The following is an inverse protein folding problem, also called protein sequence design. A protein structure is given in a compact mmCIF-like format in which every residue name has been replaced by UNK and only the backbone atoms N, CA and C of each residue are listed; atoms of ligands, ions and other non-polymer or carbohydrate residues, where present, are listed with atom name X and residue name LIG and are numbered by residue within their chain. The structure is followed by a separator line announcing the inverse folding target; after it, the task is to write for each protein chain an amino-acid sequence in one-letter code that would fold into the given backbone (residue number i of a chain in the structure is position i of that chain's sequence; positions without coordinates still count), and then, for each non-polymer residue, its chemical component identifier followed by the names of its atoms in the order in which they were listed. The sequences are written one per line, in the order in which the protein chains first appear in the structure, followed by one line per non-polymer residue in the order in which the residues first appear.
data_IF_099138084070
#
_entry.id   IF_099138084070
#
_cell.length_a   1.000
_cell.length_b   1.000
_cell.length_c   1.000
_cell.angle_alpha   90.00
_cell.angle_beta   90.00
_cell.angle_gamma   90.00
#
_symmetry.space_group_name_H-M   'P 1'
#
loop_
_entity.id
_entity.type
_entity.pdbx_description
1 polymer ?
#
# COMPACT_ATOMS: atom_id res chain seq x y z
N UNK A 1 2.61 -16.77 -6.87
CA UNK A 1 1.90 -15.19 -7.18
C UNK A 1 2.71 -14.51 -6.61
N UNK A 2 3.24 -13.31 -7.34
CA UNK A 2 4.36 -12.03 -7.03
C UNK A 2 4.47 -11.54 -5.82
N UNK A 3 3.63 -11.71 -4.76
CA UNK A 3 3.13 -11.35 -3.78
C UNK A 3 3.97 -12.02 -2.81
N UNK A 4 3.54 -12.75 -2.98
CA UNK A 4 4.46 -14.48 -2.27
C UNK A 4 5.54 -14.62 -1.96
N UNK A 5 6.46 -14.67 -3.66
CA UNK A 5 7.86 -14.50 -3.53
C UNK A 5 8.50 -13.09 -3.31
N UNK A 6 7.64 -12.24 -3.31
CA UNK A 6 8.56 -10.91 -2.72
C UNK A 6 8.86 -11.26 -0.88
N UNK A 7 7.81 -11.57 -0.32
CA UNK A 7 8.26 -12.02 1.34
C UNK A 7 9.22 -12.47 1.44
N UNK A 8 9.78 -13.87 0.89
CA UNK A 8 11.24 -14.18 1.87
C UNK A 8 12.06 -13.21 1.63
N UNK A 9 12.33 -13.06 0.05
CA UNK A 9 13.62 -11.58 0.12
C UNK A 9 13.45 -10.38 0.69
N UNK A 10 11.97 -9.84 1.19
CA UNK A 10 12.10 -8.41 1.51
C UNK A 10 12.93 -8.12 2.81
N UNK A 11 12.71 -9.03 4.30
CA UNK A 11 13.48 -9.21 4.84
C UNK A 11 15.00 -8.26 5.04
N UNK A 12 15.80 -9.65 4.41
CA UNK A 12 17.09 -9.50 4.28
C UNK A 12 18.05 -8.26 3.29
N UNK A 13 16.86 -7.39 2.10
CA UNK A 13 17.24 -6.80 1.25
C UNK A 13 16.79 -5.76 2.08
N UNK A 14 15.83 -5.40 2.80
CA UNK A 14 15.59 -4.22 3.44
C UNK A 14 16.36 -3.85 4.80
N UNK A 15 16.71 -5.05 5.28
CA UNK A 15 18.00 -4.76 6.89
C UNK A 15 19.15 -4.14 6.31
N UNK A 16 19.80 -4.52 5.13
CA UNK A 16 20.87 -4.05 4.05
C UNK A 16 20.91 -2.63 3.07
N UNK A 17 19.80 -2.49 2.49
CA UNK A 17 20.07 -1.50 1.71
C UNK A 17 18.15 -0.06 1.99
N UNK A 18 18.69 0.99 1.32
CA UNK A 18 17.70 1.39 0.99
C UNK A 18 17.48 1.64 -0.27
N UNK A 19 15.97 1.07 -0.88
CA UNK A 19 15.57 0.21 -1.57
C UNK A 19 14.53 0.82 -2.52
N UNK A 20 14.75 1.20 -4.07
CA UNK A 20 13.77 1.26 -5.03
C UNK A 20 13.36 0.05 -5.62
N UNK A 21 11.77 -0.37 -5.68
CA UNK A 21 11.25 -1.45 -5.99
C UNK A 21 10.38 -1.33 -7.45
N UNK A 22 11.25 -1.59 -8.34
CA UNK A 22 10.91 -1.86 -9.57
C UNK A 22 9.45 -2.72 -9.76
N UNK A 23 8.75 -2.34 -10.01
CA UNK A 23 7.32 -3.54 -9.47
C UNK A 23 6.73 -4.08 -10.78
N UNK A 24 5.33 -4.48 -10.79
CA UNK A 24 4.38 -4.54 -11.49
C UNK A 24 3.13 -3.99 -11.54
N UNK A 25 1.86 -4.33 -10.94
CA UNK A 25 0.84 -3.38 -10.60
C UNK A 25 0.94 -3.24 -9.18
N UNK A 26 0.37 -2.42 -9.01
CA UNK A 26 0.22 -1.09 -7.45
C UNK A 26 0.14 -2.56 -6.88
N UNK A 27 -0.51 -2.84 -6.66
CA UNK A 27 -1.09 -4.57 -5.88
C UNK A 27 0.39 -4.61 -4.54
N UNK A 28 1.67 -4.63 -5.10
CA UNK A 28 2.66 -5.24 -4.60
C UNK A 28 2.69 -4.61 -3.47
N UNK A 29 2.58 -3.06 -3.20
CA UNK A 29 2.83 -1.71 -1.92
C UNK A 29 2.37 -2.41 -0.76
N UNK A 30 1.04 -3.43 -0.97
CA UNK A 30 0.93 -3.67 0.52
C UNK A 30 1.86 -4.81 1.21
N UNK A 31 2.10 -5.80 0.13
CA UNK A 31 3.58 -6.87 1.05
C UNK A 31 4.49 -5.39 1.21
N UNK A 32 5.51 -4.60 0.65
CA UNK A 32 6.41 -4.12 0.77
C UNK A 32 5.60 -3.46 2.14
N UNK A 33 4.71 -2.73 2.46
CA UNK A 33 4.27 -1.61 3.51
C UNK A 33 4.22 -2.91 4.80
N UNK A 34 4.03 -4.28 4.53
CA UNK A 34 3.92 -5.20 5.53
C UNK A 34 5.40 -5.62 6.23
N UNK A 35 6.33 -5.71 5.00
CA UNK A 35 7.55 -6.05 5.66
C UNK A 35 8.47 -4.96 5.93
N UNK A 36 7.88 -3.36 5.70
CA UNK A 36 8.80 -2.07 6.13
C UNK A 36 8.22 -1.93 8.35
N UNK A 37 6.52 -2.53 7.86
CA UNK A 37 6.16 -2.24 9.22
C UNK A 37 6.64 -3.19 10.15
N UNK A 38 7.03 -4.51 9.89
CA UNK A 38 7.40 -5.57 10.53
C UNK A 38 9.44 -5.29 11.21
N UNK A 39 9.95 -4.81 10.14
CA UNK A 39 11.22 -3.85 9.67
C UNK A 39 11.68 -3.31 11.05
N UNK A 40 10.37 -1.71 10.95
CA UNK A 40 10.58 -0.70 11.71
C UNK A 40 9.82 -0.56 13.24
N UNK A 41 9.48 -1.78 13.22
CA UNK A 41 8.24 -2.20 14.04
C UNK A 41 6.99 -0.73 14.44
N UNK A 42 7.15 -0.08 13.61
CA UNK A 42 6.12 1.01 13.72
C UNK A 42 5.78 1.44 12.15
N UNK A 43 4.06 2.22 12.68
CA UNK A 43 3.31 2.41 11.16
C UNK A 43 4.49 3.55 10.09
N UNK A 44 3.85 3.09 8.84
CA UNK A 44 4.36 4.26 7.57
C UNK A 44 3.79 5.73 7.52
N UNK A 45 4.57 6.80 7.23
CA UNK A 45 4.07 7.81 6.51
C UNK A 45 4.29 7.64 5.21
N UNK A 46 3.05 7.71 4.34
CA UNK A 46 3.43 7.79 3.13
C UNK A 46 2.75 8.54 2.10
N UNK A 47 4.04 8.92 1.10
CA UNK A 47 3.05 9.86 0.26
C UNK A 47 2.63 8.94 -1.36
N UNK A 48 1.77 9.23 -1.16
CA UNK A 48 0.83 8.47 -2.49
C UNK A 48 0.75 9.35 -4.01
N UNK A 49 1.50 9.10 -4.88
CA UNK A 49 1.16 9.43 -6.29
C UNK A 49 0.22 8.92 -7.08
N UNK A 50 -0.64 9.08 -7.39
CA UNK A 50 -1.91 8.05 -8.55
C UNK A 50 -2.68 8.72 -8.55
N UNK A 51 -3.02 8.59 -10.23
CA UNK A 51 -4.72 9.12 -10.54
C UNK A 51 -5.90 8.78 -9.85
N UNK A 52 -5.60 7.55 -8.77
CA UNK A 52 -6.83 6.85 -8.33
C UNK A 52 -6.58 6.43 -6.65
N UNK A 53 -7.32 6.79 -5.82
CA UNK A 53 -7.65 6.48 -4.40
C UNK A 53 -6.55 4.91 -4.29
N UNK A 54 -6.95 3.84 -4.42
CA UNK A 54 -6.91 3.18 -4.26
C UNK A 54 -7.44 2.41 -3.09
N UNK A 55 -8.47 2.83 -2.71
CA UNK A 55 -9.17 2.54 -1.41
C UNK A 55 -10.20 1.63 -1.59
N UNK A 56 -10.59 1.36 -2.91
CA UNK A 56 -12.02 -0.16 -2.95
C UNK A 56 -11.78 -0.75 -1.58
N UNK A 57 -13.17 -1.19 -1.39
CA UNK A 57 -12.90 -2.34 -0.21
C UNK A 57 -12.72 -3.67 -0.78
N UNK A 58 -13.18 -4.14 -2.11
CA UNK A 58 -13.09 -5.25 -3.40
C UNK A 58 -12.46 -4.82 -4.90
N UNK A 59 -12.27 -5.64 -5.62
CA UNK A 59 -12.13 -5.17 -7.36
C UNK A 59 -13.36 -6.35 -7.61
N UNK A 60 -14.69 -5.91 -7.80
CA UNK A 60 -15.09 -7.08 -8.35
C UNK A 60 -15.59 -8.31 -7.81
N UNK A 61 -15.30 -8.45 -6.66
CA UNK A 61 -15.51 -9.20 -5.45
C UNK A 61 -13.60 -10.44 -5.31
N UNK A 62 -13.07 -9.58 -5.77
CA UNK A 62 -11.44 -10.02 -5.58
C UNK A 62 -11.23 -8.78 -4.45
N UNK A 63 -10.64 -9.39 -2.90
CA UNK A 63 -11.27 -8.26 -2.13
C UNK A 63 -9.41 -7.66 -1.74
N UNK A 64 -8.34 -8.13 -2.63
CA UNK A 64 -6.93 -7.68 -2.40
C UNK A 64 -6.23 -7.69 -4.10
N UNK A 65 -6.30 -6.26 -4.45
CA UNK A 65 -5.73 -6.01 -6.05
C UNK A 65 -4.89 -4.16 -5.76
N UNK A 66 -4.43 -4.22 -6.62
CA UNK A 66 -4.21 -2.86 -7.35
C UNK A 66 -4.91 -1.68 -6.83
N UNK A 67 -6.51 -1.60 -6.92
CA UNK A 67 -7.54 -0.89 -6.43
C UNK A 67 -7.52 -0.58 -4.82
N UNK A 68 -7.45 -1.53 -4.26
CA UNK A 68 -7.79 -2.15 -2.79
C UNK A 68 -6.68 -1.67 -1.88
N UNK A 69 -5.18 -2.38 -2.70
CA UNK A 69 -4.15 -1.97 -1.57
C UNK A 69 -4.22 -0.80 -0.14
N UNK A 70 -4.46 0.72 -0.53
CA UNK A 70 -4.72 1.73 0.42
C UNK A 70 -5.64 1.31 1.52
N UNK A 71 -6.96 0.52 1.50
CA UNK A 71 -7.86 0.19 2.25
C UNK A 71 -7.45 -0.69 3.07
N UNK A 72 -6.81 -1.70 2.44
CA UNK A 72 -6.31 -2.85 3.17
C UNK A 72 -4.91 -2.39 4.25
N UNK A 73 -4.26 -1.66 3.70
CA UNK A 73 -3.15 -1.11 4.38
C UNK A 73 -3.60 0.13 5.21
N UNK A 74 -5.07 0.81 5.47
CA UNK A 74 -5.28 1.27 6.46
C UNK A 74 -5.84 0.76 7.77
N UNK A 75 -6.86 -0.76 6.83
CA UNK A 75 -7.16 -1.51 8.21
C UNK A 75 -6.45 -2.42 8.90
N UNK A 76 -5.51 -2.72 8.47
CA UNK A 76 -4.36 -3.23 9.42
C UNK A 76 -3.40 -2.47 9.95
N UNK A 77 -2.99 -1.06 9.97
CA UNK A 77 -2.85 -0.01 10.94
C UNK A 77 -1.35 0.17 10.35
N UNK A 78 -1.22 0.05 8.96
CA UNK A 78 0.51 -0.41 8.07
C UNK A 78 1.30 1.24 8.25
N UNK A 79 -0.11 2.27 8.09
CA UNK A 79 0.21 3.61 7.51
C UNK A 79 -0.35 4.66 9.09
N UNK A 80 0.28 5.93 9.10
CA UNK A 80 0.26 6.45 10.20
C UNK A 80 -1.33 7.14 10.46
N UNK A 81 -1.83 7.13 10.95
CA UNK A 81 -3.18 7.70 10.56
C UNK A 81 -2.94 9.60 10.42
N UNK A 82 -3.56 9.94 9.44
CA UNK A 82 -2.97 11.85 9.11
C UNK A 82 -2.13 11.90 8.88
N UNK A 83 -0.31 10.67 8.62
CA UNK A 83 0.39 10.72 7.39
C UNK A 83 0.54 10.23 6.28
N UNK A 84 -0.56 9.54 5.89
CA UNK A 84 -1.07 9.53 4.68
C UNK A 84 -1.41 10.58 3.63
N UNK A 85 -0.70 11.14 2.35
CA UNK A 85 -1.50 11.92 1.58
C UNK A 85 -1.32 11.39 0.29
N UNK A 86 -2.04 11.96 -0.34
CA UNK A 86 -2.53 11.48 -2.17
C UNK A 86 -2.58 12.60 -2.74
N UNK A 87 -1.65 12.98 -4.04
CA UNK A 87 -1.42 13.47 -4.87
C UNK A 87 -1.75 12.91 -6.44
N UNK A 88 -2.43 13.95 -6.80
CA UNK A 88 -2.99 13.88 -8.46
C UNK A 88 -4.13 13.15 -8.81
N UNK A 89 -5.14 13.07 -7.82
CA UNK A 89 -6.28 12.20 -7.89
C UNK A 89 -7.45 12.72 -9.02
N UNK A 90 -7.78 11.94 -9.63
CA UNK A 90 -8.82 12.55 -10.79
C UNK A 90 -9.73 11.65 -11.61
N UNK A 91 -9.36 10.25 -10.80
CA UNK A 91 -10.47 9.21 -10.96
C UNK A 91 -11.63 9.36 -10.14
N UNK A 92 -12.85 8.94 -10.62
CA UNK A 92 -13.94 8.51 -9.97
C UNK A 92 -13.48 7.74 -8.36
N UNK A 93 -14.46 8.19 -7.35
CA UNK A 93 -14.20 7.22 -6.68
C UNK A 93 -15.08 7.62 -4.99
N UNK A 94 -15.88 6.67 -4.94
CA UNK A 94 -16.85 7.27 -3.74
C UNK A 94 -16.12 7.75 -2.56
N UNK A 95 -17.48 8.68 -2.20
CA UNK A 95 -17.01 9.99 -0.84
C UNK A 95 -16.63 9.22 0.42
N UNK A 96 -16.74 8.17 0.73
CA UNK A 96 -16.88 7.65 2.19
C UNK A 96 -15.02 6.93 1.93
N UNK A 97 -14.92 5.89 1.14
CA UNK A 97 -13.43 5.56 1.06
C UNK A 97 -12.20 6.48 0.72
N UNK A 98 -12.63 8.30 0.38
CA UNK A 98 -11.28 9.20 0.37
C UNK A 98 -10.66 10.22 1.57
N UNK A 99 -12.37 9.80 2.73
CA UNK A 99 -11.92 10.70 3.64
C UNK A 99 -11.32 9.86 4.81
N UNK A 100 -10.79 9.00 4.34
CA UNK A 100 -9.74 7.84 5.50
C UNK A 100 -8.42 8.02 4.66
N UNK A 101 -8.45 9.20 4.31
CA UNK A 101 -7.07 9.58 2.76
C UNK A 101 -6.30 11.16 3.45
#
# INVERSE_FOLDING_TARGET
RMRAALAEQLPALIARHHMAWLGGDHSITLSLLRAYRAHFRQPLAVLHFDAHCDTWPDHFGEPSGHGSWVFEAMQEGLVVNGGFVQFGIRSAAERGPREHV
#
